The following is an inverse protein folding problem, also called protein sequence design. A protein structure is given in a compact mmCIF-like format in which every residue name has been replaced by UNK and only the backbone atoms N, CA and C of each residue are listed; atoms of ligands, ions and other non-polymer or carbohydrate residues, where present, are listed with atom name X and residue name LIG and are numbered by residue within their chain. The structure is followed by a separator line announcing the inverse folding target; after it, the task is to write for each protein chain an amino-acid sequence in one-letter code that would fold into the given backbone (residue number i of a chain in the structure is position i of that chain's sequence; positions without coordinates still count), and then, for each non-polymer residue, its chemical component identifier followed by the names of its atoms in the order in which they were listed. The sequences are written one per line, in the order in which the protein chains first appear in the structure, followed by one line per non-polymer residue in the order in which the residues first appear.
data_IF_859371161024
#
_entry.id   IF_859371161024
#
_cell.length_a   1.000
_cell.length_b   1.000
_cell.length_c   1.000
_cell.angle_alpha   90.00
_cell.angle_beta   90.00
_cell.angle_gamma   90.00
#
_symmetry.space_group_name_H-M   'P 1'
#
loop_
_entity.id
_entity.type
_entity.pdbx_description
1 polymer ?
#
# COMPACT_ATOMS: atom_id res chain seq x y z
N UNK A 1 -15.80 -15.18 -1.37
CA UNK A 1 -14.66 -14.36 -2.32
C UNK A 1 -13.57 -13.85 -1.35
N UNK A 2 -12.01 -14.35 -1.85
CA UNK A 2 -10.80 -14.02 -0.47
C UNK A 2 -10.98 -12.54 -0.95
N UNK A 3 -10.89 -11.88 0.30
CA UNK A 3 -10.16 -10.55 0.46
C UNK A 3 -9.03 -11.01 0.80
N UNK A 4 -8.05 -10.49 0.26
CA UNK A 4 -6.70 -10.48 0.63
C UNK A 4 -5.80 -9.56 1.07
N UNK A 5 -6.04 -9.28 2.40
CA UNK A 5 -4.80 -8.65 3.42
C UNK A 5 -3.97 -8.42 2.57
N UNK A 6 -3.48 -6.82 1.83
CA UNK A 6 -2.14 -5.87 1.34
C UNK A 6 -1.77 -5.18 2.52
N UNK A 7 -0.41 -5.26 2.30
CA UNK A 7 0.50 -4.40 3.08
C UNK A 7 0.83 -2.90 1.79
N UNK A 8 0.75 -1.93 2.67
CA UNK A 8 1.35 -1.01 1.40
C UNK A 8 2.36 -0.39 2.37
N UNK A 9 3.58 -0.18 1.35
CA UNK A 9 5.16 0.64 2.18
C UNK A 9 5.14 1.21 1.34
N UNK A 10 6.04 2.39 1.91
CA UNK A 10 6.58 3.64 1.63
C UNK A 10 7.36 3.70 0.58
N UNK A 11 7.60 4.18 -0.68
CA UNK A 11 8.81 4.01 -1.83
C UNK A 11 9.79 4.51 -1.28
N UNK A 12 10.10 5.66 -0.75
CA UNK A 12 10.59 6.58 -0.21
C UNK A 12 11.42 5.93 1.35
N UNK A 13 10.71 5.71 2.47
CA UNK A 13 11.14 4.94 3.62
C UNK A 13 11.19 3.39 3.63
N UNK A 14 10.80 2.77 2.79
CA UNK A 14 10.62 1.18 2.79
C UNK A 14 9.49 0.88 4.02
N UNK A 15 9.15 2.07 4.69
CA UNK A 15 8.10 1.20 5.98
C UNK A 15 6.78 0.72 5.51
N UNK A 16 6.07 0.07 6.13
CA UNK A 16 5.29 -0.81 5.82
C UNK A 16 3.86 -0.26 7.42
N UNK A 17 3.27 0.97 6.42
CA UNK A 17 2.87 2.10 7.25
C UNK A 17 1.42 1.56 7.31
N UNK A 18 0.61 0.83 6.24
CA UNK A 18 -0.72 0.79 5.69
C UNK A 18 -1.02 -0.85 5.40
N UNK A 19 -2.11 -1.23 6.03
CA UNK A 19 -2.98 -2.68 5.89
C UNK A 19 -4.34 -2.24 4.79
N UNK A 20 -4.29 -2.72 3.61
CA UNK A 20 -5.20 -2.52 2.95
C UNK A 20 -6.25 -3.93 2.15
N UNK A 21 -7.34 -3.75 2.02
CA UNK A 21 -8.40 -5.43 1.83
C UNK A 21 -7.68 -4.63 0.08
N UNK A 22 -7.33 -6.04 -0.55
CA UNK A 22 -7.58 -5.86 -2.05
C UNK A 22 -8.49 -7.37 -2.52
N UNK A 23 -9.36 -7.42 -3.26
CA UNK A 23 -9.78 -8.23 -4.37
C UNK A 23 -9.03 -8.99 -5.34
N UNK A 24 -8.33 -9.78 -5.06
CA UNK A 24 -7.41 -10.51 -6.42
C UNK A 24 -8.71 -10.74 -7.75
N UNK A 25 -9.80 -10.66 -7.79
CA UNK A 25 -10.56 -10.86 -9.04
C UNK A 25 -10.64 -9.34 -9.49
N UNK A 26 -10.82 -8.27 -8.90
CA UNK A 26 -10.97 -6.74 -9.56
C UNK A 26 -9.71 -5.73 -9.65
N UNK A 27 -9.11 -5.91 -9.09
CA UNK A 27 -7.74 -5.65 -9.13
C UNK A 27 -6.62 -6.42 -8.73
N UNK A 28 -6.09 -6.40 -10.50
CA UNK A 28 -4.99 -8.00 -10.78
C UNK A 28 -3.48 -7.02 -11.00
N UNK A 29 -3.82 -5.70 -10.97
CA UNK A 29 -2.63 -4.43 -10.74
C UNK A 29 -2.02 -4.19 -9.39
N UNK A 30 -0.32 -3.64 -9.13
CA UNK A 30 0.13 -3.32 -8.16
C UNK A 30 -0.76 -2.02 -7.92
N UNK A 31 -1.13 -2.42 -6.62
CA UNK A 31 -1.49 -0.61 -6.38
C UNK A 31 -0.40 -0.02 -5.49
N UNK A 32 -0.93 1.58 -6.52
CA UNK A 32 0.03 2.28 -5.32
C UNK A 32 -0.59 3.55 -5.23
N UNK A 33 -0.82 3.80 -4.19
CA UNK A 33 -1.63 5.05 -3.29
C UNK A 33 -0.75 6.15 -2.66
N UNK A 34 -0.94 7.12 -3.06
CA UNK A 34 -0.28 8.60 -2.42
C UNK A 34 -0.96 8.92 -0.71
N UNK A 35 -0.42 8.39 0.16
CA UNK A 35 -0.49 8.15 1.31
C UNK A 35 0.42 9.32 2.15
N UNK A 36 0.10 9.36 3.20
CA UNK A 36 0.92 9.97 4.41
C UNK A 36 2.28 9.31 4.68
N UNK A 37 3.10 9.52 4.61
CA UNK A 37 4.25 8.86 5.82
C UNK A 37 4.97 9.31 6.83
N UNK A 38 4.11 8.94 8.13
CA UNK A 38 4.64 9.63 9.25
C UNK A 38 6.36 9.97 9.45
N UNK A 39 6.97 9.64 8.85
CA UNK A 39 8.09 9.34 8.73
C UNK A 39 9.43 10.42 8.51
N UNK A 40 8.42 10.55 7.04
CA UNK A 40 9.07 11.73 5.81
C UNK A 40 8.21 13.20 6.78
N UNK A 41 6.80 12.82 7.36
CA UNK A 41 6.25 14.23 7.54
C UNK A 41 5.55 14.87 6.12
N UNK A 42 5.27 13.97 4.89
CA UNK A 42 4.83 14.01 3.94
C UNK A 42 4.23 13.05 3.26
N UNK A 43 3.12 13.26 2.22
CA UNK A 43 2.75 12.36 1.34
C UNK A 43 3.79 11.82 0.27
N UNK A 44 3.95 10.73 0.29
CA UNK A 44 4.55 9.83 -0.42
C UNK A 44 3.60 8.56 -1.38
N UNK A 45 4.26 8.15 -2.33
CA UNK A 45 3.66 7.03 -3.04
C UNK A 45 4.07 5.33 -1.96
N UNK A 46 3.16 5.12 -2.13
CA UNK A 46 2.95 3.16 -0.80
C UNK A 46 2.91 2.74 -2.51
N UNK A 47 3.70 1.58 -2.48
CA UNK A 47 3.22 0.67 -3.14
C UNK A 47 2.86 -1.04 -2.43
N UNK A 48 1.90 -1.51 -3.18
CA UNK A 48 1.77 -2.99 -2.51
C UNK A 48 3.10 -3.87 -2.30
N UNK A 49 3.20 -4.00 -1.34
CA UNK A 49 3.88 -5.47 -0.74
C UNK A 49 3.37 -6.40 -0.36
N UNK A 50 3.62 -7.87 -0.96
CA UNK A 50 3.20 -8.86 -0.51
C UNK A 50 3.54 -9.48 1.27
#
# INVERSE_FOLDING_TARGET
MAREIITLACTECGDRNYTATRNKKLETERREVKKYCPRLRRHTIHREIK
#
